data_IF_898948104958
#
_entry.id   IF_898948104958
#
_cell.length_a   1.000
_cell.length_b   1.000
_cell.length_c   1.000
_cell.angle_alpha   90.00
_cell.angle_beta   90.00
_cell.angle_gamma   90.00
#
_symmetry.space_group_name_H-M   'P 1'
#
loop_
_entity.id
_entity.type
_entity.pdbx_description
1 polymer ?
#
# COMPACT_ATOMS: atom_id res chain seq x y z
N UNK A 1 20.22 42.32 -0.14
CA UNK A 1 19.80 41.62 0.82
C UNK A 1 18.40 41.21 0.30
N UNK A 2 18.19 39.61 0.24
CA UNK A 2 16.61 39.31 0.04
C UNK A 2 16.69 37.97 -0.28
N UNK A 3 17.46 37.04 -0.20
CA UNK A 3 17.34 35.52 -0.71
C UNK A 3 15.85 35.02 0.37
N UNK A 4 15.02 35.24 -0.14
CA UNK A 4 13.52 34.31 0.13
C UNK A 4 13.53 33.60 -0.88
N UNK A 5 13.92 32.99 -1.51
CA UNK A 5 13.26 31.84 -2.68
C UNK A 5 14.28 30.37 -2.50
N UNK A 6 14.02 29.55 -2.13
CA UNK A 6 15.11 28.21 -2.34
C UNK A 6 15.49 27.51 -1.09
N UNK A 7 14.98 26.42 -0.55
CA UNK A 7 15.55 25.17 -0.25
C UNK A 7 16.02 24.42 1.24
N UNK A 8 15.36 23.26 1.06
CA UNK A 8 15.54 22.60 2.56
C UNK A 8 14.47 23.03 3.61
N UNK A 9 13.59 22.08 4.08
CA UNK A 9 13.63 20.36 4.24
C UNK A 9 12.40 19.87 4.12
N UNK A 10 11.99 19.42 2.62
CA UNK A 10 11.38 18.18 2.88
C UNK A 10 12.56 17.21 3.32
N UNK A 11 12.50 16.75 4.40
CA UNK A 11 13.09 15.59 4.44
C UNK A 11 13.03 14.49 3.95
N UNK A 12 13.76 14.27 3.04
CA UNK A 12 13.78 13.32 1.68
C UNK A 12 13.65 11.62 3.00
N UNK A 13 12.90 11.12 2.46
CA UNK A 13 12.75 9.97 3.69
C UNK A 13 13.81 9.03 2.59
N UNK A 14 14.92 9.21 3.61
CA UNK A 14 15.83 7.96 3.14
C UNK A 14 15.85 6.84 3.44
N UNK A 15 16.27 6.01 2.36
CA UNK A 15 15.97 4.40 2.17
C UNK A 15 15.86 3.89 3.89
N UNK A 16 16.28 4.60 5.17
CA UNK A 16 16.19 3.79 6.06
C UNK A 16 14.81 3.84 7.03
N UNK A 17 13.44 4.48 6.10
CA UNK A 17 12.18 4.67 7.04
C UNK A 17 11.06 3.63 5.60
N UNK A 18 11.63 3.71 5.21
CA UNK A 18 10.63 3.12 4.10
C UNK A 18 10.01 1.61 4.19
N UNK A 19 9.12 1.25 4.86
CA UNK A 19 8.57 -0.47 5.09
C UNK A 19 8.80 -0.73 3.47
N UNK A 20 8.59 -0.67 2.46
CA UNK A 20 8.66 -1.38 1.32
C UNK A 20 10.58 -1.36 0.58
N UNK A 21 11.06 -0.36 1.44
CA UNK A 21 12.58 -0.84 0.78
C UNK A 21 13.70 -1.68 2.01
N UNK A 22 12.96 -1.48 3.24
CA UNK A 22 13.73 -2.38 4.31
C UNK A 22 12.52 -4.12 4.48
N UNK A 23 11.70 -4.21 3.72
CA UNK A 23 10.76 -5.66 4.20
C UNK A 23 11.20 -5.65 2.21
N UNK A 24 10.88 -7.42 2.45
CA UNK A 24 11.49 -8.09 1.02
C UNK A 24 10.16 -7.81 0.10
N UNK A 25 10.18 -7.21 -1.08
CA UNK A 25 9.01 -7.02 -1.67
C UNK A 25 7.84 -8.01 -2.51
N UNK A 26 8.67 -8.84 -2.21
CA UNK A 26 7.41 -10.04 -2.85
C UNK A 26 6.07 -10.07 -1.61
N UNK A 27 6.28 -9.81 -0.63
CA UNK A 27 5.34 -8.86 0.33
C UNK A 27 4.05 -8.51 -0.10
N UNK A 28 4.66 -7.36 -0.57
CA UNK A 28 3.91 -6.60 -1.01
C UNK A 28 2.71 -6.72 -2.06
N UNK A 29 3.25 -8.03 -2.99
CA UNK A 29 2.69 -8.74 -3.75
C UNK A 29 2.28 -9.94 -3.50
N UNK A 30 2.15 -10.13 -2.46
CA UNK A 30 1.52 -11.63 -1.29
C UNK A 30 0.06 -11.59 -1.90
N UNK A 31 0.32 -13.11 -2.34
CA UNK A 31 -0.80 -14.02 -2.59
C UNK A 31 -1.91 -14.49 -1.29
N UNK A 32 -1.29 -14.45 -0.01
CA UNK A 32 -1.81 -14.81 1.29
C UNK A 32 -2.59 -13.35 1.63
N UNK A 33 -3.88 -13.67 2.03
CA UNK A 33 -4.98 -12.90 2.41
C UNK A 33 -4.13 -12.04 4.12
N UNK A 34 -3.03 -12.79 4.76
CA UNK A 34 -2.55 -12.79 5.67
C UNK A 34 -1.72 -11.79 5.70
N UNK A 35 -0.54 -11.96 4.60
CA UNK A 35 0.54 -11.10 4.58
C UNK A 35 -0.11 -9.98 3.41
N UNK A 36 -1.14 -9.80 2.65
CA UNK A 36 -1.83 -8.66 2.54
C UNK A 36 -1.80 -8.11 3.28
N UNK A 37 -2.66 -7.90 4.81
CA UNK A 37 -3.48 -7.55 5.67
C UNK A 37 -1.89 -6.81 6.63
N UNK A 38 -0.86 -7.50 6.52
CA UNK A 38 0.57 -7.63 6.93
C UNK A 38 1.27 -6.45 6.40
N UNK A 39 1.48 -6.47 4.72
CA UNK A 39 2.05 -5.40 4.13
C UNK A 39 0.91 -4.07 4.54
N UNK A 40 -0.20 -4.21 3.74
CA UNK A 40 -0.74 -2.77 4.49
C UNK A 40 -0.25 -2.04 5.73
N UNK A 41 -0.27 -3.26 6.92
CA UNK A 41 -0.14 -2.53 8.35
C UNK A 41 1.01 -1.74 8.38
N UNK A 42 2.14 -2.44 7.55
CA UNK A 42 4.02 -1.24 7.26
C UNK A 42 2.86 -0.23 7.06
N UNK A 43 2.79 -0.02 5.89
CA UNK A 43 2.22 1.28 5.39
C UNK A 43 1.51 2.36 6.47
N UNK A 44 1.10 1.81 7.42
CA UNK A 44 0.42 3.19 8.19
C UNK A 44 1.55 4.05 9.05
N UNK A 45 2.87 2.92 8.95
CA UNK A 45 3.83 4.47 10.04
C UNK A 45 5.11 5.09 8.64
N UNK A 46 4.51 4.78 6.93
CA UNK A 46 5.41 5.31 5.99
C UNK A 46 4.65 6.78 6.05
N UNK A 47 5.99 7.40 5.86
CA UNK A 47 5.87 9.17 5.50
C UNK A 47 5.59 8.69 4.09
N UNK A 48 5.81 8.46 3.24
CA UNK A 48 4.88 8.75 1.89
C UNK A 48 3.98 8.07 1.35
N UNK A 49 2.99 7.78 2.30
CA UNK A 49 1.35 6.57 2.58
C UNK A 49 0.99 7.55 1.39
N UNK A 50 0.20 8.55 1.25
CA UNK A 50 -0.49 9.54 0.50
C UNK A 50 -0.05 9.17 -0.82
N UNK A 51 1.37 9.92 -0.79
CA UNK A 51 2.59 9.94 -2.18
C UNK A 51 2.44 8.87 -2.91
N UNK A 52 2.25 7.65 -2.15
CA UNK A 52 2.46 6.64 -3.00
C UNK A 52 1.44 5.91 -3.58
N UNK A 53 0.10 6.21 -2.47
CA UNK A 53 -1.30 5.62 -2.76
C UNK A 53 -1.70 6.39 -4.14
N UNK A 54 -1.41 7.98 -4.05
CA UNK A 54 -1.95 9.13 -5.17
C UNK A 54 -0.99 8.36 -6.48
N UNK A 55 0.26 8.11 -6.68
CA UNK A 55 1.01 7.62 -7.53
C UNK A 55 0.50 6.61 -8.04
N UNK A 56 -0.01 5.41 -7.56
CA UNK A 56 -0.75 4.17 -7.83
C UNK A 56 -2.02 3.78 -8.50
N UNK A 57 -2.75 4.99 -7.38
CA UNK A 57 -3.80 5.33 -8.43
C UNK A 57 -3.87 5.97 -9.97
N UNK A 58 -2.77 7.41 -10.07
CA UNK A 58 -2.51 7.61 -11.30
C UNK A 58 -2.45 6.77 -12.62
N UNK A 59 -1.13 5.67 -11.91
CA UNK A 59 -0.36 4.57 -13.18
C UNK A 59 -1.72 3.62 -13.37
N UNK A 60 -3.13 3.61 -12.24
CA UNK A 60 -3.85 2.26 -12.46
C UNK A 60 -2.84 0.85 -12.21
N UNK A 61 -2.26 1.14 -10.71
CA UNK A 61 -1.31 0.02 -10.52
C UNK A 61 -1.75 -1.55 -10.74
N UNK A 62 -1.91 -2.63 -11.44
CA UNK A 62 -2.70 -3.27 -11.54
C UNK A 62 -2.91 -4.11 -10.15
N UNK A 63 -1.58 -4.31 -9.13
CA UNK A 63 -1.48 -5.45 -8.30
C UNK A 63 -1.13 -4.65 -7.00
N UNK A 64 -0.96 -5.70 -6.05
CA UNK A 64 -0.39 -5.16 -4.56
C UNK A 64 -1.07 -4.39 -3.67
N UNK A 65 -0.11 -4.30 -2.81
CA UNK A 65 -0.17 -3.31 -1.79
C UNK A 65 0.47 -1.90 -2.03
N UNK A 66 -0.17 -0.81 -2.21
CA UNK A 66 0.37 0.77 -2.23
C UNK A 66 0.10 1.59 -1.26
N UNK A 67 0.82 2.93 -0.66
CA UNK A 67 0.21 3.29 -0.02
C UNK A 67 -0.79 2.67 1.41
N UNK A 68 -0.91 1.58 1.69
CA UNK A 68 -1.68 0.16 2.12
C UNK A 68 -2.94 0.15 1.97
N UNK A 69 -3.38 0.37 0.83
CA UNK A 69 -4.19 -0.39 -0.02
C UNK A 69 -4.06 -1.47 -0.67
N UNK A 70 -4.74 -2.06 -0.73
CA UNK A 70 -4.77 -3.52 -2.18
C UNK A 70 -4.99 -3.27 -3.47
N UNK A 71 -4.54 -3.28 -4.14
CA UNK A 71 -4.61 -3.50 -5.74
C UNK A 71 -5.48 -4.42 -6.28
N UNK A 72 -6.54 -4.80 -6.88
CA UNK A 72 -6.11 -6.04 -7.69
C UNK A 72 -7.29 -5.91 -9.31
N UNK A 73 -6.69 -5.73 -10.22
CA UNK A 73 -6.79 -5.10 -11.49
C UNK A 73 -6.95 -4.13 -11.42
N UNK A 74 -6.45 -2.99 -10.99
CA UNK A 74 -6.44 -1.14 -11.11
C UNK A 74 -7.25 -0.67 -9.70
N UNK A 75 -8.10 -1.58 -9.49
CA UNK A 75 -9.08 -1.35 -8.19
C UNK A 75 -8.84 -1.27 -6.64
N UNK A 76 -8.61 -0.40 -6.05
CA UNK A 76 -8.64 -0.27 -4.68
C UNK A 76 -9.82 -1.48 -3.92
N UNK A 77 -9.34 -2.59 -3.31
CA UNK A 77 -9.78 -3.35 -2.67
C UNK A 77 -10.19 -3.39 -0.99
N UNK A 78 -10.94 -3.55 -0.43
CA UNK A 78 -10.57 -3.69 1.17
C UNK A 78 -9.94 -4.76 1.84
N UNK A 79 -9.86 -6.10 1.23
CA UNK A 79 -9.50 -6.77 1.74
C UNK A 79 -9.21 -8.67 0.23
N UNK A 80 -8.09 -8.89 0.57
CA UNK A 80 -8.29 -10.12 -0.49
C UNK A 80 -8.78 -11.38 -0.41
N UNK A 81 -9.93 -11.38 -1.28
CA UNK A 81 -10.72 -12.52 -0.95
C UNK A 81 -10.20 -14.02 -1.09
N UNK A 82 -9.94 -14.98 -0.26
CA UNK A 82 -9.24 -15.93 -0.68
C UNK A 82 -9.47 -17.19 -1.53
N UNK A 83 -8.73 -17.48 -2.66
CA UNK A 83 -8.94 -18.80 -3.17
C UNK A 83 -10.13 -19.77 -3.32
N UNK A 84 -10.79 -20.11 -3.66
CA UNK A 84 -11.86 -21.34 -4.02
C UNK A 84 -13.40 -20.43 -3.96
N UNK A 85 -13.73 -21.58 -3.36
CA UNK A 85 -15.65 -21.38 -3.72
C UNK A 85 -15.75 -20.63 -2.29
N UNK A 86 -16.65 -19.70 -2.44
CA UNK A 86 -16.97 -18.83 -0.94
C UNK A 86 -17.61 -19.84 0.20
N UNK A 87 -17.02 -20.09 1.57
CA UNK A 87 -18.12 -20.65 2.30
C UNK A 87 -19.27 -20.34 2.83
N UNK A 88 -20.04 -20.92 2.73
CA UNK A 88 -22.15 -21.03 3.19
C UNK A 88 -21.72 -19.90 4.41
N UNK A 89 -20.60 -19.97 5.15
CA UNK A 89 -20.56 -18.95 6.32
C UNK A 89 -20.16 -17.39 5.84
N UNK A 90 -19.26 -17.26 4.51
CA UNK A 90 -18.85 -15.53 4.37
C UNK A 90 -19.92 -15.29 3.61
N UNK A 91 -21.57 -15.09 3.23
CA UNK A 91 -21.84 -14.62 2.26
C UNK A 91 -22.87 -14.33 3.40
N UNK A 92 -23.31 -14.54 4.57
CA UNK A 92 -23.90 -13.96 6.18
C UNK A 92 -23.70 -12.32 6.35
N UNK A 93 -22.32 -11.99 6.39
CA UNK A 93 -21.49 -10.61 7.14
C UNK A 93 -21.35 -10.23 6.33
N UNK A 94 -22.25 -9.68 4.57
CA UNK A 94 -22.40 -9.01 4.12
C UNK A 94 -23.75 -7.70 3.58
N UNK A 95 -23.89 -7.58 4.63
CA UNK A 95 -24.95 -6.28 4.65
C UNK A 95 -24.74 -4.82 5.62
#
# INVERSE_FOLDING_TARGET
MSVSFLDAFTEVATAQDLPCRSYAPELFFAESPADVEYAKSLCTTCPLKAECLAGALERSEPWGVWGGELFVQGVVVPRKRPRGRPRKCDTVTAA
#
